data_IF_374258446323
#
_entry.id   IF_374258446323
#
_cell.length_a   1.000
_cell.length_b   1.000
_cell.length_c   1.000
_cell.angle_alpha   90.00
_cell.angle_beta   90.00
_cell.angle_gamma   90.00
#
_symmetry.space_group_name_H-M   'P 1'
#
loop_
_entity.id
_entity.type
_entity.pdbx_description
1 polymer ?
#
# COMPACT_ATOMS: atom_id res chain seq x y z
N UNK A 1 65.73 43.33 -64.13
CA UNK A 1 64.55 42.77 -63.95
C UNK A 1 63.74 42.60 -62.61
N UNK A 2 62.14 42.01 -63.06
CA UNK A 2 60.73 42.04 -62.02
C UNK A 2 60.98 43.09 -61.60
N UNK A 3 59.69 43.67 -61.49
CA UNK A 3 58.31 43.46 -61.77
C UNK A 3 57.13 42.69 -60.50
N UNK A 4 56.94 43.11 -59.87
CA UNK A 4 55.12 43.20 -59.58
C UNK A 4 54.29 42.12 -58.56
N UNK A 5 53.45 43.36 -57.88
CA UNK A 5 52.40 43.08 -56.69
C UNK A 5 52.24 41.73 -56.87
N UNK A 6 51.20 40.96 -56.08
CA UNK A 6 49.79 40.92 -55.81
C UNK A 6 49.62 40.20 -54.53
N UNK A 7 48.82 40.37 -54.44
CA UNK A 7 47.69 40.35 -52.96
C UNK A 7 47.20 39.17 -52.89
N UNK A 8 47.04 38.53 -51.95
CA UNK A 8 45.87 37.16 -51.62
C UNK A 8 45.86 36.84 -50.38
N UNK A 9 44.62 37.53 -49.87
CA UNK A 9 43.85 37.47 -49.04
C UNK A 9 43.82 35.66 -48.41
N UNK A 10 44.33 35.33 -47.41
CA UNK A 10 44.12 34.02 -47.09
C UNK A 10 43.39 33.96 -45.70
N UNK A 11 42.02 33.11 -45.73
CA UNK A 11 40.75 33.23 -45.06
C UNK A 11 41.48 32.68 -43.78
N UNK A 12 40.31 32.68 -42.68
CA UNK A 12 40.19 32.06 -42.03
C UNK A 12 39.46 31.30 -41.70
N UNK A 13 40.34 29.96 -41.38
CA UNK A 13 39.15 28.90 -41.21
C UNK A 13 39.12 28.75 -39.37
N UNK A 14 37.35 29.49 -38.94
CA UNK A 14 36.56 29.34 -37.98
C UNK A 14 36.08 28.22 -37.81
N UNK A 15 36.63 26.60 -37.63
CA UNK A 15 36.04 25.59 -37.36
C UNK A 15 35.03 25.81 -36.41
N UNK A 16 33.87 26.50 -36.38
CA UNK A 16 32.91 26.52 -35.38
C UNK A 16 32.26 24.90 -35.05
N UNK A 17 32.86 24.52 -34.05
CA UNK A 17 32.58 23.18 -33.65
C UNK A 17 30.62 23.71 -33.21
N UNK A 18 29.86 23.37 -34.10
CA UNK A 18 28.13 22.86 -33.95
C UNK A 18 28.12 22.32 -33.25
N UNK A 19 28.40 21.98 -31.66
CA UNK A 19 27.78 21.97 -30.45
C UNK A 19 26.36 21.21 -30.76
N UNK A 20 26.39 19.93 -31.42
CA UNK A 20 25.00 19.26 -31.94
C UNK A 20 24.23 19.71 -29.95
N UNK A 21 23.35 20.75 -30.38
CA UNK A 21 22.17 20.87 -29.37
C UNK A 21 21.79 19.20 -29.55
N UNK A 22 22.08 18.76 -27.57
CA UNK A 22 20.91 17.54 -27.79
C UNK A 22 19.59 17.94 -28.43
N UNK A 23 19.06 17.34 -28.75
CA UNK A 23 17.83 16.94 -28.87
C UNK A 23 17.15 16.54 -27.83
N UNK A 24 16.12 16.88 -27.13
CA UNK A 24 15.71 16.26 -26.09
C UNK A 24 15.12 15.14 -26.48
N UNK A 25 16.12 13.89 -25.44
CA UNK A 25 15.95 12.55 -26.11
C UNK A 25 14.38 11.92 -26.27
N UNK A 26 13.93 11.26 -27.32
CA UNK A 26 12.83 11.22 -27.86
C UNK A 26 12.48 10.53 -26.65
N UNK A 27 10.75 10.76 -26.45
CA UNK A 27 9.92 10.37 -25.32
C UNK A 27 10.07 9.04 -25.12
N UNK A 28 10.18 8.31 -25.89
CA UNK A 28 10.67 6.56 -25.96
C UNK A 28 11.57 6.09 -25.86
N UNK A 29 12.74 6.90 -26.03
CA UNK A 29 13.91 6.37 -25.27
C UNK A 29 14.26 6.01 -23.79
N UNK A 30 13.94 7.70 -23.19
CA UNK A 30 13.50 7.73 -21.46
C UNK A 30 12.57 6.93 -20.96
N UNK A 31 11.67 6.76 -21.88
CA UNK A 31 10.60 5.10 -21.28
C UNK A 31 11.27 3.85 -21.28
N UNK A 32 11.72 3.53 -22.44
CA UNK A 32 12.72 2.02 -22.64
C UNK A 32 13.81 2.18 -21.21
N UNK A 33 14.30 3.30 -20.79
CA UNK A 33 15.36 3.58 -19.95
C UNK A 33 14.70 3.49 -18.68
N UNK A 34 13.25 4.30 -18.10
CA UNK A 34 12.40 3.96 -17.08
C UNK A 34 12.13 1.82 -16.75
N UNK A 35 12.10 1.38 -18.08
CA UNK A 35 11.54 0.29 -18.29
C UNK A 35 12.15 -0.73 -17.63
N UNK A 36 14.05 -0.44 -18.47
CA UNK A 36 15.02 -1.07 -17.95
C UNK A 36 15.63 -1.24 -16.34
N UNK A 37 15.12 0.04 -16.34
CA UNK A 37 15.84 0.21 -14.47
C UNK A 37 14.72 -0.49 -13.66
N UNK A 38 13.41 -0.25 -13.97
CA UNK A 38 12.52 -0.97 -13.43
C UNK A 38 13.16 -2.36 -13.38
N UNK A 39 13.36 -2.86 -14.78
CA UNK A 39 13.61 -4.54 -14.31
C UNK A 39 14.97 -4.54 -13.43
N UNK A 40 15.41 -4.11 -13.89
CA UNK A 40 16.71 -4.35 -12.26
C UNK A 40 15.96 -4.30 -11.30
N UNK A 41 15.50 -3.13 -10.63
CA UNK A 41 14.39 -2.94 -9.10
C UNK A 41 13.78 -4.39 -8.98
N UNK A 42 13.12 -5.07 -9.76
CA UNK A 42 12.43 -5.88 -9.65
C UNK A 42 13.08 -7.36 -9.60
N UNK A 43 14.45 -7.41 -9.88
CA UNK A 43 14.91 -8.59 -10.05
C UNK A 43 15.91 -8.83 -8.51
N UNK A 44 16.21 -7.37 -8.00
CA UNK A 44 16.65 -7.22 -6.24
C UNK A 44 15.95 -7.57 -5.31
N UNK A 45 14.20 -7.06 -5.96
CA UNK A 45 13.02 -7.40 -4.70
C UNK A 45 12.25 -8.84 -4.62
N UNK A 46 13.08 -9.62 -6.11
CA UNK A 46 12.34 -10.70 -6.19
C UNK A 46 11.03 -10.73 -6.49
N UNK A 47 10.64 -9.64 -7.32
CA UNK A 47 9.31 -9.57 -7.49
C UNK A 47 7.95 -8.97 -7.07
N UNK A 48 8.80 -9.10 -5.58
CA UNK A 48 8.22 -8.60 -3.97
C UNK A 48 7.93 -7.49 -4.10
N UNK A 49 7.21 -5.94 -4.40
CA UNK A 49 6.69 -5.14 -3.70
C UNK A 49 5.55 -4.52 -3.53
N UNK A 50 5.67 -3.41 -3.57
CA UNK A 50 3.80 -2.43 -2.96
C UNK A 50 4.34 -1.10 -4.22
N UNK A 51 3.19 -0.33 -4.45
CA UNK A 51 2.96 0.85 -5.51
C UNK A 51 1.52 1.51 -5.01
N UNK A 52 1.76 2.87 -5.05
CA UNK A 52 0.51 3.46 -4.78
C UNK A 52 -0.05 4.13 -6.43
N UNK A 53 -1.66 3.72 -6.32
CA UNK A 53 -2.24 4.24 -7.71
C UNK A 53 -2.64 5.34 -7.38
N UNK A 54 -2.63 6.44 -8.36
CA UNK A 54 -3.66 7.56 -7.38
C UNK A 54 -4.71 7.75 -8.81
N UNK A 55 -5.94 7.98 -8.37
CA UNK A 55 -6.90 8.58 -9.28
C UNK A 55 -7.67 9.47 -8.22
N UNK A 56 -7.85 10.66 -9.13
CA UNK A 56 -9.17 11.51 -9.17
C UNK A 56 -10.41 11.49 -9.69
N UNK A 57 -11.27 11.30 -9.14
CA UNK A 57 -13.29 11.43 -9.58
C UNK A 57 -14.11 12.44 -8.68
N UNK A 58 -14.34 13.54 -9.29
CA UNK A 58 -15.51 14.10 -8.75
C UNK A 58 -15.61 14.58 -7.56
N UNK A 59 -14.05 14.93 -7.66
CA UNK A 59 -13.80 15.50 -6.56
C UNK A 59 -13.09 14.79 -5.03
N UNK A 60 -13.49 13.91 -5.83
CA UNK A 60 -12.69 12.39 -4.63
C UNK A 60 -11.26 12.17 -4.57
N UNK A 61 -10.43 11.58 -4.05
CA UNK A 61 -8.97 11.51 -4.22
C UNK A 61 -9.27 9.71 -3.95
N UNK A 62 -9.01 8.48 -4.67
CA UNK A 62 -8.54 7.55 -4.41
C UNK A 62 -7.26 7.21 -4.64
N UNK A 63 -6.78 6.79 -3.62
CA UNK A 63 -5.07 5.92 -3.44
C UNK A 63 -5.50 4.64 -3.48
N UNK A 64 -4.63 3.82 -4.03
CA UNK A 64 -5.06 2.12 -4.30
C UNK A 64 -3.46 2.07 -3.83
N UNK A 65 -3.12 1.56 -2.91
CA UNK A 65 -2.03 0.52 -2.56
C UNK A 65 -2.00 -0.97 -2.79
N UNK A 66 -0.95 -1.26 -3.98
CA UNK A 66 -0.95 -2.18 -4.52
C UNK A 66 0.02 -3.13 -4.02
N UNK A 67 -0.28 -4.42 -3.42
CA UNK A 67 1.09 -5.40 -2.82
C UNK A 67 1.12 -6.44 -3.63
N UNK A 68 2.49 -6.64 -4.36
CA UNK A 68 2.69 -7.82 -5.35
C UNK A 68 3.86 -8.81 -4.46
N UNK A 69 3.29 -9.89 -4.73
CA UNK A 69 4.45 -10.91 -3.71
C UNK A 69 4.90 -11.89 -5.14
N UNK A 70 6.23 -11.81 -5.31
CA UNK A 70 6.57 -13.21 -6.20
C UNK A 70 5.73 -12.75 -7.97
N UNK A 71 5.73 -11.47 -7.95
CA UNK A 71 5.41 -11.26 -9.42
C UNK A 71 3.65 -11.17 -9.30
N UNK A 72 3.06 -11.68 -8.49
CA UNK A 72 1.26 -12.06 -8.37
C UNK A 72 0.73 -10.87 -7.64
N UNK A 73 0.11 -9.94 -8.13
CA UNK A 73 -0.74 -9.16 -7.10
C UNK A 73 -1.21 -9.78 -5.73
N UNK A 74 -1.36 -9.41 -4.66
CA UNK A 74 -1.63 -10.64 -3.68
C UNK A 74 -2.59 -9.81 -2.91
N UNK A 75 -2.45 -8.21 -2.92
CA UNK A 75 -3.55 -7.59 -2.00
C UNK A 75 -3.64 -6.02 -2.79
N UNK A 76 -4.79 -5.37 -2.60
CA UNK A 76 -4.87 -4.26 -2.87
C UNK A 76 -5.83 -3.19 -1.71
N UNK A 77 -5.25 -2.35 -1.38
CA UNK A 77 -6.00 -1.21 -0.16
C UNK A 77 -6.65 0.27 -1.29
N UNK A 78 -8.01 0.30 -1.29
CA UNK A 78 -8.54 1.50 -1.97
C UNK A 78 -8.63 2.65 -1.08
N UNK A 79 -8.20 3.16 -0.69
CA UNK A 79 -8.48 4.50 -0.05
C UNK A 79 -9.32 5.91 -0.22
N UNK A 80 -10.37 5.90 -0.19
CA UNK A 80 -10.71 7.12 -0.83
C UNK A 80 -11.47 8.44 0.03
N UNK A 81 -10.85 9.37 -0.12
CA UNK A 81 -10.82 10.67 0.99
C UNK A 81 -11.53 11.98 -0.11
N UNK A 82 -12.77 11.95 0.71
CA UNK A 82 -13.86 13.01 0.06
C UNK A 82 -13.76 14.17 1.37
N UNK A 83 -13.81 15.68 0.78
CA UNK A 83 -13.66 16.67 1.88
C UNK A 83 -15.21 16.50 2.63
N UNK A 84 -14.79 16.64 4.13
CA UNK A 84 -15.67 16.52 4.91
C UNK A 84 -16.50 15.69 5.26
N UNK A 85 -15.57 14.14 4.92
CA UNK A 85 -16.36 12.89 4.97
C UNK A 85 -15.63 11.76 5.59
N UNK A 86 -15.70 11.12 6.33
CA UNK A 86 -14.86 9.89 6.69
C UNK A 86 -14.18 9.11 5.20
N UNK A 87 -12.72 9.00 5.98
CA UNK A 87 -12.08 8.54 5.05
C UNK A 87 -12.15 6.81 4.79
N UNK A 88 -12.88 6.30 3.64
CA UNK A 88 -13.27 4.55 3.25
C UNK A 88 -11.88 4.04 2.70
N UNK A 89 -12.06 3.38 2.95
CA UNK A 89 -11.25 1.88 2.93
C UNK A 89 -11.71 0.50 2.65
N UNK A 90 -10.97 0.35 1.45
CA UNK A 90 -11.66 -1.38 1.08
C UNK A 90 -10.45 -1.98 0.39
N UNK A 91 -10.19 -3.04 1.18
CA UNK A 91 -9.03 -3.67 1.26
C UNK A 91 -10.23 -5.08 0.13
N UNK A 92 -9.32 -5.57 -1.02
CA UNK A 92 -9.41 -6.91 -2.15
C UNK A 92 -8.39 -7.56 -2.96
N UNK A 93 -8.63 -8.48 -2.94
CA UNK A 93 -7.92 -9.48 -3.87
C UNK A 93 -8.31 -9.36 -5.19
N UNK A 94 -7.15 -8.93 -6.42
CA UNK A 94 -7.51 -9.08 -7.65
C UNK A 94 -8.46 -9.90 -7.92
N UNK A 95 -9.30 -9.72 -9.09
CA UNK A 95 -10.33 -10.64 -9.53
C UNK A 95 -10.72 -10.27 -11.20
N UNK A 96 -11.29 -10.87 -11.95
CA UNK A 96 -11.59 -10.69 -13.06
C UNK A 96 -12.03 -9.59 -13.32
N UNK A 97 -13.33 -8.84 -12.77
CA UNK A 97 -13.76 -7.63 -12.85
C UNK A 97 -13.20 -6.10 -11.89
N UNK A 98 -11.79 -7.19 -11.44
CA UNK A 98 -11.27 -5.44 -10.72
C UNK A 98 -9.46 -5.48 -11.02
N UNK A 99 -9.18 -5.74 -12.35
CA UNK A 99 -7.88 -5.98 -12.60
C UNK A 99 -7.11 -4.85 -12.49
N UNK A 100 -6.32 -5.38 -11.40
CA UNK A 100 -5.24 -4.62 -11.21
C UNK A 100 -4.00 -4.80 -11.30
N UNK A 101 -2.60 -4.27 -12.15
CA UNK A 101 -1.98 -4.75 -12.90
C UNK A 101 -0.60 -4.55 -11.98
N UNK A 102 0.29 -5.56 -12.57
CA UNK A 102 1.24 -5.38 -11.78
C UNK A 102 2.18 -4.14 -12.44
N UNK A 103 3.56 -3.41 -12.31
CA UNK A 103 4.45 -2.69 -12.60
C UNK A 103 4.58 -3.33 -14.60
N UNK A 104 4.98 -4.37 -13.91
CA UNK A 104 5.20 -4.53 -15.66
C UNK A 104 4.29 -4.61 -16.58
N UNK A 105 2.95 -5.38 -15.74
CA UNK A 105 1.37 -5.07 -16.79
C UNK A 105 1.32 -3.58 -17.18
N UNK A 106 1.55 -2.47 -16.22
CA UNK A 106 1.50 -1.37 -16.39
C UNK A 106 3.09 -0.76 -17.65
N UNK A 107 4.01 -1.07 -17.39
CA UNK A 107 4.36 -0.57 -18.59
C UNK A 107 4.08 -1.52 -20.16
N UNK A 108 3.92 -2.33 -20.17
CA UNK A 108 3.01 -3.17 -21.33
C UNK A 108 2.03 -2.19 -21.19
N UNK A 109 1.12 -2.05 -20.65
CA UNK A 109 -0.92 -1.36 -21.42
C UNK A 109 -0.23 0.22 -21.76
N UNK A 110 0.60 0.62 -21.54
CA UNK A 110 1.42 2.15 -21.59
C UNK A 110 1.67 2.36 -22.74
N UNK A 111 3.07 1.03 -23.09
CA UNK A 111 3.13 1.09 -24.46
C UNK A 111 2.42 0.57 -25.39
N UNK A 112 1.76 -0.53 -25.05
CA UNK A 112 0.38 -0.83 -26.41
C UNK A 112 -0.83 -0.02 -26.77
N UNK A 113 -1.43 0.83 -25.58
CA UNK A 113 -2.16 1.38 -25.76
C UNK A 113 -2.65 2.51 -25.29
N UNK A 114 -2.02 3.04 -24.40
CA UNK A 114 -1.99 4.42 -23.72
C UNK A 114 -1.49 5.29 -24.31
N UNK A 115 -0.34 5.04 -24.96
CA UNK A 115 1.02 5.76 -26.03
C UNK A 115 0.51 6.25 -27.33
N UNK A 116 -0.33 4.71 -28.27
CA UNK A 116 -0.69 5.10 -29.60
C UNK A 116 -2.08 6.11 -29.54
N UNK A 117 -2.99 5.42 -28.08
CA UNK A 117 -4.25 6.50 -28.09
C UNK A 117 -3.91 7.98 -27.88
N UNK A 118 -2.83 8.12 -27.02
CA UNK A 118 -2.27 9.67 -26.42
C UNK A 118 -2.15 10.46 -27.69
N UNK A 119 -1.24 9.72 -28.58
CA UNK A 119 -0.59 10.82 -29.77
C UNK A 119 0.35 11.68 -29.06
N UNK A 120 0.36 12.96 -29.58
CA UNK A 120 1.38 13.86 -28.81
C UNK A 120 0.41 14.37 -27.73
N UNK A 121 -0.49 14.11 -27.01
CA UNK A 121 -0.80 14.63 -25.70
C UNK A 121 -0.58 13.68 -25.03
N UNK A 122 0.23 12.79 -24.41
CA UNK A 122 1.17 12.08 -24.16
C UNK A 122 2.04 12.87 -22.99
N UNK A 123 1.68 12.60 -21.81
CA UNK A 123 2.78 12.89 -20.90
C UNK A 123 3.15 11.78 -19.80
N UNK A 124 4.11 11.60 -19.97
CA UNK A 124 5.01 10.61 -19.10
C UNK A 124 6.35 11.69 -17.97
N UNK A 125 6.23 10.95 -16.98
CA UNK A 125 7.10 11.91 -15.64
C UNK A 125 7.80 10.61 -15.02
N UNK A 126 8.89 10.71 -14.64
CA UNK A 126 9.65 9.67 -14.04
C UNK A 126 10.10 9.81 -12.31
N UNK A 127 10.07 9.54 -11.41
CA UNK A 127 10.64 9.67 -10.08
C UNK A 127 12.42 10.06 -10.41
N UNK A 128 12.89 10.30 -9.21
CA UNK A 128 14.20 10.42 -9.06
C UNK A 128 15.13 8.96 -9.09
N UNK A 129 14.69 7.90 -9.07
CA UNK A 129 14.89 6.43 -9.55
C UNK A 129 15.03 6.01 -10.99
N UNK A 130 14.42 7.15 -12.02
CA UNK A 130 14.77 7.26 -13.25
C UNK A 130 13.27 5.63 -13.52
N UNK A 131 11.78 5.90 -12.68
CA UNK A 131 10.63 4.69 -12.67
C UNK A 131 9.33 5.46 -13.04
N UNK A 132 8.52 4.73 -13.89
CA UNK A 132 7.20 5.80 -13.67
C UNK A 132 6.46 6.22 -12.78
N UNK A 133 6.47 7.19 -13.07
CA UNK A 133 5.53 8.57 -12.04
C UNK A 133 3.91 8.65 -12.90
N UNK A 134 4.11 9.22 -13.72
CA UNK A 134 2.89 9.24 -14.35
C UNK A 134 3.23 8.51 -15.94
N UNK A 135 2.22 8.11 -16.56
CA UNK A 135 1.89 8.04 -17.95
C UNK A 135 0.50 7.92 -18.49
N UNK A 136 0.22 9.04 -19.25
CA UNK A 136 -1.12 9.38 -19.28
C UNK A 136 -1.45 10.28 -20.26
N UNK A 137 -2.68 10.53 -20.79
CA UNK A 137 -3.73 11.78 -21.32
C UNK A 137 -4.81 11.91 -20.51
N UNK A 138 -5.17 13.90 -21.00
CA UNK A 138 -6.87 14.01 -20.97
C UNK A 138 -7.15 14.13 -22.13
N UNK A 139 -8.26 13.45 -22.47
CA UNK A 139 -9.23 13.44 -23.28
C UNK A 139 -9.73 14.47 -24.11
N UNK A 140 -9.16 15.08 -25.66
CA UNK A 140 -9.88 16.38 -25.75
C UNK A 140 -11.46 16.83 -25.57
N UNK A 141 -11.66 17.92 -25.34
CA UNK A 141 -12.85 18.05 -24.86
C UNK A 141 -14.29 17.56 -23.61
N UNK A 142 -12.89 16.99 -22.61
CA UNK A 142 -13.60 16.52 -21.72
C UNK A 142 -13.89 17.63 -20.61
N UNK A 143 -15.49 17.02 -19.98
CA UNK A 143 -15.92 17.78 -18.98
C UNK A 143 -15.67 16.59 -17.33
N UNK A 144 -14.72 17.31 -16.47
CA UNK A 144 -14.60 16.72 -15.81
C UNK A 144 -13.39 15.44 -15.45
N UNK A 145 -13.47 14.67 -15.31
CA UNK A 145 -12.19 13.46 -14.80
C UNK A 145 -12.17 12.36 -15.90
N UNK A 146 -11.26 12.35 -17.11
CA UNK A 146 -11.31 11.67 -18.07
C UNK A 146 -9.80 11.63 -18.57
N UNK A 147 -8.80 11.65 -17.59
CA UNK A 147 -7.06 11.54 -17.98
C UNK A 147 -7.43 9.79 -17.58
N UNK A 148 -6.53 9.70 -18.63
CA UNK A 148 -6.99 8.13 -19.13
C UNK A 148 -5.06 7.50 -18.98
N UNK A 149 -4.32 6.82 -17.82
CA UNK A 149 -3.34 6.49 -17.64
C UNK A 149 -3.24 6.08 -16.04
N UNK A 150 -1.68 6.37 -15.96
CA UNK A 150 -1.26 5.86 -14.20
C UNK A 150 -1.15 6.41 -13.80
N UNK A 151 -1.04 7.05 -12.73
CA UNK A 151 -0.13 8.03 -11.67
C UNK A 151 0.06 6.92 -10.67
N UNK A 152 0.91 6.92 -10.32
CA UNK A 152 2.17 6.02 -9.41
C UNK A 152 2.84 6.98 -8.44
N UNK A 153 2.27 7.25 -6.91
CA UNK A 153 2.92 8.17 -6.42
C UNK A 153 4.28 7.22 -5.47
N UNK A 154 4.35 6.38 -5.52
CA UNK A 154 5.35 5.70 -3.96
C UNK A 154 5.70 4.08 -4.47
N UNK A 155 6.67 3.75 -4.48
CA UNK A 155 7.07 2.35 -4.71
C UNK A 155 7.78 1.81 -3.68
N UNK A 156 7.54 1.06 -3.01
CA UNK A 156 8.62 0.26 -2.52
C UNK A 156 9.23 -1.14 -2.04
N UNK A 157 10.38 -1.23 -2.31
CA UNK A 157 10.60 -2.35 -3.08
C UNK A 157 10.88 -3.41 -1.62
N UNK A 158 10.69 -3.33 -0.39
CA UNK A 158 10.33 -4.25 0.46
C UNK A 158 9.02 -3.94 1.09
N UNK A 159 8.24 -4.88 1.63
CA UNK A 159 7.15 -4.98 2.31
C UNK A 159 7.34 -4.45 3.76
N UNK A 160 6.52 -3.43 4.21
CA UNK A 160 6.49 -2.82 5.74
C UNK A 160 5.44 -3.62 6.50
N UNK A 161 5.07 -3.14 7.32
CA UNK A 161 4.42 -3.55 8.32
C UNK A 161 2.81 -2.86 7.49
N UNK A 162 2.74 -1.91 6.76
CA UNK A 162 1.48 -1.80 5.88
C UNK A 162 0.95 -2.49 5.08
N UNK A 163 2.02 -3.26 4.25
CA UNK A 163 1.76 -4.11 2.97
C UNK A 163 0.99 -5.64 3.90
N UNK A 164 1.58 -6.33 5.33
CA UNK A 164 1.65 -6.84 6.13
C UNK A 164 0.10 -7.14 6.33
N UNK A 165 -0.32 -5.80 6.76
CA UNK A 165 -1.63 -5.77 7.30
C UNK A 165 -2.92 -5.54 6.27
N UNK A 166 -2.39 -5.17 5.00
CA UNK A 166 -2.62 -5.31 3.53
C UNK A 166 -2.82 -6.68 3.17
N UNK A 167 -2.78 -7.36 2.72
CA UNK A 167 -2.64 -8.82 2.76
C UNK A 167 -3.17 -9.78 3.48
N UNK A 168 -2.92 -9.27 5.36
CA UNK A 168 -4.13 -10.16 6.30
C UNK A 168 -5.61 -9.49 6.07
N UNK A 169 -5.43 -8.48 5.31
CA UNK A 169 -6.77 -7.90 5.62
C UNK A 169 -7.89 -8.55 4.19
N UNK A 170 -7.21 -8.45 3.54
CA UNK A 170 -7.49 -9.00 2.04
C UNK A 170 -8.10 -10.79 2.53
N UNK A 171 -7.00 -11.60 3.17
CA UNK A 171 -7.52 -12.89 3.35
C UNK A 171 -8.51 -12.70 4.50
N UNK A 172 -8.85 -11.74 5.54
CA UNK A 172 -10.03 -11.24 5.91
C UNK A 172 -10.94 -11.15 5.61
N UNK A 173 -11.64 -10.42 4.72
CA UNK A 173 -12.47 -10.11 4.05
C UNK A 173 -13.01 -11.13 3.13
N UNK A 174 -11.95 -11.65 2.47
CA UNK A 174 -12.65 -12.99 2.01
C UNK A 174 -12.84 -13.95 2.36
N UNK A 175 -12.54 -14.23 3.86
CA UNK A 175 -12.93 -15.59 4.83
C UNK A 175 -14.27 -14.92 5.33
N UNK A 176 -14.82 -13.75 5.75
CA UNK A 176 -15.49 -12.95 6.46
C UNK A 176 -16.69 -13.34 5.26
N UNK A 177 -16.77 -13.36 4.16
CA UNK A 177 -17.41 -13.32 3.19
C UNK A 177 -18.45 -14.67 2.97
N UNK A 178 -16.75 -15.70 2.90
CA UNK A 178 -17.30 -16.85 3.31
C UNK A 178 -18.01 -17.58 4.75
N UNK A 179 -18.16 -16.28 5.46
CA UNK A 179 -18.36 -17.15 6.62
C UNK A 179 -19.84 -16.22 7.40
N UNK A 180 -20.22 -15.55 6.23
CA UNK A 180 -21.74 -14.74 6.25
C UNK A 180 -21.49 -13.66 7.37
N UNK A 181 -19.98 -13.08 7.61
CA UNK A 181 -19.88 -12.39 8.52
C UNK A 181 -19.90 -12.75 10.03
N UNK A 182 -20.41 -14.10 10.48
CA UNK A 182 -20.22 -14.63 11.37
C UNK A 182 -19.17 -16.43 12.19
N UNK A 183 -18.17 -15.11 13.14
CA UNK A 183 -17.50 -15.83 13.55
C UNK A 183 -16.90 -15.06 15.03
N UNK A 184 -16.47 -15.93 15.88
CA UNK A 184 -15.70 -15.91 16.96
C UNK A 184 -14.14 -15.63 17.26
N UNK A 185 -13.65 -14.61 18.00
CA UNK A 185 -12.13 -14.68 18.07
C UNK A 185 -11.97 -14.35 19.37
N UNK A 186 -10.66 -14.87 19.97
CA UNK A 186 -10.43 -14.76 21.23
C UNK A 186 -9.07 -13.63 21.65
N UNK A 187 -9.35 -12.54 22.21
CA UNK A 187 -8.61 -11.51 22.20
C UNK A 187 -8.19 -11.41 23.78
N UNK A 188 -6.79 -11.41 23.39
CA UNK A 188 -5.82 -11.89 24.84
C UNK A 188 -5.18 -10.47 24.95
N UNK A 189 -5.49 -10.29 26.32
CA UNK A 189 -4.60 -8.55 27.04
C UNK A 189 -4.00 -9.36 28.47
N UNK A 190 -2.99 -8.70 29.01
CA UNK A 190 -2.14 -9.11 30.20
C UNK A 190 -1.32 -9.86 29.68
N UNK A 191 -0.53 -10.97 30.95
CA UNK A 191 0.45 -10.82 31.08
C UNK A 191 1.24 -11.34 32.14
N UNK A 192 1.82 -12.83 32.32
CA UNK A 192 2.70 -13.16 33.57
C UNK A 192 3.32 -11.90 34.45
N UNK A 193 3.87 -10.73 33.70
CA UNK A 193 4.82 -9.07 34.18
C UNK A 193 3.65 -8.33 34.86
N UNK A 194 2.30 -8.22 34.09
CA UNK A 194 1.31 -7.38 34.78
C UNK A 194 0.23 -8.22 35.97
N UNK A 195 0.81 -9.61 36.20
CA UNK A 195 0.28 -10.50 37.21
C UNK A 195 -1.30 -10.89 37.01
N UNK A 196 -1.67 -10.53 35.74
CA UNK A 196 -3.21 -11.13 35.35
C UNK A 196 -3.04 -11.66 33.58
N UNK A 197 -4.03 -12.51 33.16
CA UNK A 197 -4.41 -12.96 31.71
C UNK A 197 -5.59 -12.53 31.77
N UNK A 198 -6.47 -11.71 30.66
CA UNK A 198 -8.07 -11.58 30.17
C UNK A 198 -8.15 -12.16 28.85
N UNK A 199 -8.50 -13.12 28.41
CA UNK A 199 -8.83 -13.97 27.58
C UNK A 199 -10.48 -13.38 27.23
N UNK A 200 -10.90 -12.68 26.13
CA UNK A 200 -12.03 -12.44 25.94
C UNK A 200 -12.63 -13.31 24.94
N UNK A 201 -13.45 -14.15 24.73
CA UNK A 201 -14.08 -14.85 23.60
C UNK A 201 -15.13 -13.97 23.42
N UNK A 202 -15.03 -13.20 21.88
CA UNK A 202 -16.09 -12.24 21.09
C UNK A 202 -16.83 -12.93 19.69
N UNK A 203 -18.01 -13.01 20.37
CA UNK A 203 -18.80 -14.17 18.98
C UNK A 203 -19.96 -12.45 18.32
N UNK A 204 -19.68 -12.28 17.14
CA UNK A 204 -20.23 -12.01 16.02
C UNK A 204 -20.89 -12.80 15.06
N UNK A 205 -22.36 -12.14 14.80
CA UNK A 205 -22.90 -13.24 13.64
C UNK A 205 -23.90 -11.73 13.02
N UNK A 206 -23.81 -12.22 11.48
CA UNK A 206 -23.90 -11.23 10.48
C UNK A 206 -23.21 -9.80 10.66
N UNK A 207 -21.66 -9.63 11.66
CA UNK A 207 -21.25 -8.37 11.78
C UNK A 207 -21.49 -7.72 12.60
N UNK A 208 -22.31 -8.07 13.64
CA UNK A 208 -23.08 -7.59 14.89
C UNK A 208 -22.67 -8.70 16.19
N UNK A 209 -21.84 -7.96 17.31
CA UNK A 209 -20.80 -8.86 18.21
C UNK A 209 -22.56 -9.05 18.89
N UNK A 210 -22.59 -10.49 18.89
CA UNK A 210 -24.07 -11.04 20.05
C UNK A 210 -23.73 -11.63 21.59
N UNK A 211 -22.32 -11.97 21.39
CA UNK A 211 -21.78 -12.12 23.06
C UNK A 211 -20.38 -11.90 23.07
N UNK A 212 -20.01 -11.76 24.52
CA UNK A 212 -18.59 -11.27 24.73
C UNK A 212 -18.14 -11.90 26.05
N UNK A 213 -17.73 -13.09 26.20
CA UNK A 213 -17.44 -13.72 27.70
C UNK A 213 -15.95 -13.61 27.78
N UNK A 214 -15.51 -13.47 28.84
CA UNK A 214 -14.23 -13.19 29.67
C UNK A 214 -14.16 -14.24 30.37
N UNK A 215 -12.67 -14.75 30.56
CA UNK A 215 -12.24 -15.36 31.43
C UNK A 215 -10.48 -14.59 32.09
N UNK A 216 -10.56 -14.53 33.28
CA UNK A 216 -9.52 -13.70 33.87
C UNK A 216 -8.99 -14.36 34.81
N UNK A 217 -7.84 -15.07 34.48
CA UNK A 217 -6.71 -15.33 35.58
C UNK A 217 -5.57 -14.12 36.01
N UNK A 218 -6.04 -14.21 37.65
CA UNK A 218 -4.72 -13.38 38.63
C UNK A 218 -3.93 -14.22 38.85
N UNK A 219 -2.55 -14.54 38.45
CA UNK A 219 -1.73 -15.31 38.93
C UNK A 219 -0.69 -14.34 40.48
N UNK A 220 -1.29 -13.52 40.76
CA UNK A 220 -0.70 -13.38 42.15
C UNK A 220 -1.50 -14.24 43.20
N UNK A 221 -3.13 -13.83 42.95
CA UNK A 221 -4.12 -14.03 44.04
C UNK A 221 -4.48 -15.64 43.36
N UNK A 222 -3.69 -16.43 42.08
CA UNK A 222 -4.11 -18.20 42.42
C UNK A 222 -5.92 -17.93 41.79
N UNK A 223 -6.30 -16.62 41.28
CA UNK A 223 -8.10 -17.13 41.09
C UNK A 223 -7.96 -17.29 39.60
N UNK A 224 -9.62 -17.63 39.49
CA UNK A 224 -9.72 -17.31 37.73
C UNK A 224 -11.45 -16.97 38.20
N UNK A 225 -11.52 -15.76 37.12
CA UNK A 225 -12.75 -15.39 37.44
C UNK A 225 -13.67 -15.58 36.24
N UNK A 226 -15.01 -15.52 35.73
CA UNK A 226 -15.68 -15.60 34.41
C UNK A 226 -16.91 -14.84 34.65
N UNK A 227 -16.67 -13.74 33.35
CA UNK A 227 -17.66 -12.92 33.03
C UNK A 227 -18.06 -12.70 31.74
N UNK A 228 -19.72 -12.67 31.95
CA UNK A 228 -20.66 -11.92 30.55
C UNK A 228 -20.68 -11.06 30.55
N UNK A 229 -20.34 -10.07 29.02
CA UNK A 229 -20.67 -9.01 29.04
C UNK A 229 -21.75 -8.50 28.77
N UNK A 230 -22.25 -7.38 29.69
CA UNK A 230 -23.84 -6.35 28.99
C UNK A 230 -23.58 -5.91 27.93
N UNK A 231 -24.79 -5.70 27.12
CA UNK A 231 -25.13 -4.87 25.91
C UNK A 231 -24.76 -3.78 25.71
N UNK A 232 -24.28 -2.89 26.67
CA UNK A 232 -23.46 -1.71 27.08
C UNK A 232 -21.95 -1.68 26.79
N UNK A 233 -21.31 -3.13 27.05
CA UNK A 233 -20.23 -3.20 27.09
C UNK A 233 -19.85 -4.18 25.61
N UNK A 234 -20.69 -4.60 25.52
CA UNK A 234 -20.70 -5.08 24.06
C UNK A 234 -20.34 -4.26 23.10
N UNK A 235 -21.45 -3.14 22.88
CA UNK A 235 -21.41 -1.80 22.15
C UNK A 235 -19.66 -1.09 21.85
N UNK A 236 -18.93 -1.59 22.94
CA UNK A 236 -17.91 -0.53 23.24
C UNK A 236 -16.64 -1.92 22.95
N UNK A 237 -17.10 -2.64 22.53
CA UNK A 237 -16.14 -3.83 22.04
C UNK A 237 -16.30 -3.99 20.52
N UNK A 238 -14.53 -4.06 19.93
CA UNK A 238 -14.39 -4.05 18.34
C UNK A 238 -14.48 -5.21 18.00
N UNK A 239 -14.78 -5.11 16.57
CA UNK A 239 -14.40 -6.62 15.84
C UNK A 239 -13.49 -6.48 15.20
N UNK A 240 -13.18 -7.70 14.48
CA UNK A 240 -11.72 -7.94 13.79
C UNK A 240 -11.55 -6.81 12.57
N UNK A 241 -13.11 -6.48 12.35
CA UNK A 241 -12.45 -4.87 11.14
C UNK A 241 -12.29 -3.84 12.06
N UNK A 242 -12.66 -3.62 13.47
CA UNK A 242 -11.83 -2.82 13.77
C UNK A 242 -11.14 -2.74 14.66
N UNK A 243 -10.07 -3.90 14.61
CA UNK A 243 -8.52 -4.28 14.78
C UNK A 243 -7.83 -4.16 13.58
N UNK A 244 -8.46 -4.31 11.98
CA UNK A 244 -7.61 -3.99 11.08
C UNK A 244 -7.55 -2.44 10.77
N UNK A 245 -8.88 -1.81 11.13
CA UNK A 245 -9.11 -0.36 11.29
C UNK A 245 -7.85 0.33 12.21
N UNK A 246 -7.90 -0.18 13.24
CA UNK A 246 -6.60 0.17 14.39
C UNK A 246 -5.21 0.21 13.45
N UNK A 247 -5.21 -1.26 13.12
CA UNK A 247 -4.00 -1.61 12.48
C UNK A 247 -3.47 -0.54 11.75
N UNK A 248 -3.98 0.06 10.86
CA UNK A 248 -3.95 0.34 9.51
C UNK A 248 -3.79 1.95 9.94
N UNK A 249 -4.42 2.44 10.85
CA UNK A 249 -4.74 4.07 11.24
C UNK A 249 -3.81 4.42 12.57
N UNK A 250 -3.51 3.27 13.38
CA UNK A 250 -2.79 3.90 14.58
C UNK A 250 -1.44 2.78 14.60
N UNK A 251 -1.56 2.04 14.03
CA UNK A 251 -0.02 1.49 14.29
C UNK A 251 0.98 1.60 12.57
N UNK A 252 0.25 1.64 11.39
CA UNK A 252 1.28 1.59 10.26
C UNK A 252 1.39 2.83 9.94
N UNK A 253 0.71 4.13 10.27
CA UNK A 253 1.12 5.23 10.86
C UNK A 253 2.57 5.45 11.74
N UNK A 254 2.28 5.00 12.40
CA UNK A 254 3.77 5.07 13.35
C UNK A 254 5.20 4.78 12.72
N UNK A 255 6.03 6.10 12.90
CA UNK A 255 6.96 5.81 12.48
C UNK A 255 8.02 5.08 13.23
N UNK A 256 8.36 3.58 12.56
CA UNK A 256 9.44 2.70 13.23
C UNK A 256 10.16 3.19 13.88
N UNK A 257 11.66 5.16 13.74
CA UNK A 257 12.28 5.43 14.41
C UNK A 257 11.75 5.97 15.98
N UNK A 258 10.53 6.05 16.21
CA UNK A 258 9.54 6.49 17.38
C UNK A 258 9.09 5.50 17.94
N UNK A 259 9.16 4.36 17.68
CA UNK A 259 8.01 3.11 18.42
C UNK A 259 8.73 1.86 17.70
N UNK A 260 8.62 0.91 18.58
CA UNK A 260 8.77 -0.45 18.12
C UNK A 260 7.74 -0.94 17.49
N UNK A 261 7.20 -1.48 16.33
CA UNK A 261 6.10 -1.47 15.77
C UNK A 261 5.92 -3.46 15.40
N UNK A 262 4.13 -3.83 16.06
CA UNK A 262 4.53 -5.07 16.05
C UNK A 262 3.25 -5.90 14.78
N UNK A 263 3.53 -6.57 14.11
CA UNK A 263 2.53 -7.23 13.57
C UNK A 263 3.02 -8.74 12.92
N UNK A 264 1.90 -9.81 13.45
CA UNK A 264 2.26 -10.58 13.42
C UNK A 264 1.00 -11.68 12.53
N UNK A 265 1.14 -12.62 11.93
CA UNK A 265 -0.38 -13.53 11.30
C UNK A 265 -0.26 -14.98 11.78
N UNK A 266 -1.41 -15.48 12.40
CA UNK A 266 -1.18 -16.96 12.50
C UNK A 266 -1.36 -18.04 11.27
N UNK A 267 -1.42 -19.26 11.47
CA UNK A 267 -1.08 -19.46 10.30
C UNK A 267 -2.12 -19.86 9.29
N UNK A 268 -3.22 -19.36 9.50
CA UNK A 268 -4.33 -18.71 8.44
C UNK A 268 -3.91 -17.71 7.12
N UNK A 269 -3.37 -16.82 8.05
CA UNK A 269 -2.70 -15.63 7.63
C UNK A 269 -3.71 -14.72 8.44
N UNK A 270 -4.26 -14.51 9.34
CA UNK A 270 -4.81 -13.65 9.71
C UNK A 270 -3.88 -12.93 11.02
N UNK A 271 -4.67 -11.93 11.31
CA UNK A 271 -3.82 -10.88 12.53
C UNK A 271 -3.59 -11.88 13.95
N UNK A 272 -2.78 -11.98 14.50
CA UNK A 272 -2.21 -12.74 15.68
C UNK A 272 -2.13 -11.66 16.75
N UNK A 273 -1.03 -10.89 16.10
CA UNK A 273 -0.52 -9.57 17.04
C UNK A 273 -0.39 -8.63 16.21
N UNK A 274 -0.94 -7.19 17.04
CA UNK A 274 -0.69 -6.11 16.19
C UNK A 274 -0.53 -5.04 17.06
N UNK A 275 0.38 -3.89 16.90
CA UNK A 275 0.67 -3.03 18.07
C UNK A 275 1.90 -2.33 18.00
N UNK A 276 1.92 -0.92 18.94
CA UNK A 276 3.60 -0.80 19.22
C UNK A 276 3.80 -0.86 20.75
N UNK A 277 5.51 -0.42 21.16
CA UNK A 277 5.94 -0.27 21.86
C UNK A 277 6.75 1.11 21.89
N UNK A 278 7.17 1.79 23.26
CA UNK A 278 7.53 2.32 23.50
C UNK A 278 9.28 1.89 23.22
N UNK A 279 10.22 2.55 22.65
CA UNK A 279 11.41 1.96 22.16
C UNK A 279 12.05 2.20 23.64
N UNK A 280 13.23 1.19 24.36
CA UNK A 280 13.88 0.73 25.10
C UNK A 280 12.61 0.97 26.18
N UNK A 281 11.45 0.30 26.52
CA UNK A 281 10.78 0.43 27.55
C UNK A 281 10.69 -1.59 27.74
N UNK A 282 11.28 -0.52 29.88
CA UNK A 282 11.83 -2.11 30.36
C UNK A 282 10.47 -3.11 31.35
N UNK A 283 9.18 -2.08 30.33
CA UNK A 283 8.31 -3.41 31.52
C UNK A 283 7.14 -3.40 30.13
N UNK A 284 5.74 -3.37 31.06
CA UNK A 284 4.61 -3.44 29.93
C UNK A 284 4.09 -2.12 28.86
N UNK A 285 4.64 -1.94 27.98
CA UNK A 285 4.59 -0.93 27.34
C UNK A 285 3.63 -1.34 25.94
N UNK A 286 3.61 -2.40 25.78
CA UNK A 286 2.87 -3.17 25.04
C UNK A 286 1.21 -2.27 24.45
N UNK A 287 1.09 -1.83 23.55
CA UNK A 287 -0.17 -1.03 22.96
C UNK A 287 -0.80 -1.60 21.82
N UNK A 288 -1.62 -2.30 22.57
CA UNK A 288 -2.58 -3.47 20.73
C UNK A 288 -3.42 -4.46 21.02
N UNK A 289 -3.45 -5.38 20.29
CA UNK A 289 -4.41 -6.55 20.29
C UNK A 289 -3.55 -7.82 20.08
N UNK A 290 -3.75 -8.87 20.93
CA UNK A 290 -3.22 -9.97 20.76
C UNK A 290 -4.31 -10.95 20.68
N UNK A 291 -4.18 -11.54 19.08
CA UNK A 291 -5.72 -12.96 18.98
C UNK A 291 -5.31 -13.79 18.91
N UNK A 292 -5.80 -15.00 19.94
CA UNK A 292 -5.09 -16.03 20.03
C UNK A 292 -5.86 -17.38 18.96
N UNK A 293 -7.27 -17.02 18.25
CA UNK A 293 -8.04 -17.55 17.68
C UNK A 293 -9.19 -16.59 17.39
N UNK A 294 -9.72 -17.53 15.72
CA UNK A 294 -10.43 -16.70 14.87
C UNK A 294 -10.86 -18.01 14.15
N UNK A 295 -12.21 -18.06 14.10
CA UNK A 295 -13.32 -19.45 14.03
C UNK A 295 -14.78 -19.19 13.59
N UNK A 296 -15.36 -19.75 12.77
CA UNK A 296 -17.12 -19.70 12.86
C UNK A 296 -17.40 -20.57 13.67
N UNK A 297 -18.72 -20.25 13.80
CA UNK A 297 -19.53 -21.10 14.70
C UNK A 297 -21.04 -20.88 14.46
#
# INVERSE_FOLDING_TARGET
>A
MKRSLLIYCFLLFATTLVAQIQSKPPLKEKFQQSKAQWAKLQKQCKQTYAYTLLNSAHGRKVETRVVVQNGLVTAALATTTIPNRATQRTAFAPNASRRILTLDEIYQDVEKRIWPAAGQNLKITYNDKGILQNAGYERVGCKGDCYEGYRIKNISLQLGIQEQIIVSMVKWEQQKAKWNNTYYFIAISGGKAQGFRSERTIYVRNGEIIKVAEVRDDYKANTSSRRLYTRAERRKTGTLDAFYTYALTKVASVSPDKKDLFFKTGESGFVSLVGTATKNCEGDCFTGYTIARIRTF
#
